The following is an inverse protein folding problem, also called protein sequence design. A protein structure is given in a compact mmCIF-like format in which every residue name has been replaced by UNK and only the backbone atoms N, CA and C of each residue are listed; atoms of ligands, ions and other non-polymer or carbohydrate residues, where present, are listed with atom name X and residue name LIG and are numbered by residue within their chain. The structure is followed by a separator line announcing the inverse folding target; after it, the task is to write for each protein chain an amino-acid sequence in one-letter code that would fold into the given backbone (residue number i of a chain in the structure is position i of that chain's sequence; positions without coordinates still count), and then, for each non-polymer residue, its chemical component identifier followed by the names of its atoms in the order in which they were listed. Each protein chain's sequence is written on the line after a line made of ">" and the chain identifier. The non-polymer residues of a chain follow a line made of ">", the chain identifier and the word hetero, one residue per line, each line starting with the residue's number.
data_IF_159018133744
#
_entry.id   IF_159018133744
#
_cell.length_a   1.000
_cell.length_b   1.000
_cell.length_c   1.000
_cell.angle_alpha   90.00
_cell.angle_beta   90.00
_cell.angle_gamma   90.00
#
_symmetry.space_group_name_H-M   'P 1'
#
loop_
_entity.id
_entity.type
_entity.pdbx_description
1 polymer ?
#
# COMPACT_ATOMS: atom_id res chain seq x y z
N UNK A 1 4.06 -42.26 -55.98
CA UNK A 1 3.84 -42.59 -54.57
C UNK A 1 4.04 -41.79 -53.30
N UNK A 2 3.06 -41.78 -52.59
CA UNK A 2 3.37 -40.65 -51.41
C UNK A 2 4.21 -40.84 -50.00
N UNK A 3 5.74 -40.31 -50.16
CA UNK A 3 6.07 -39.80 -48.67
C UNK A 3 5.24 -38.96 -47.58
N UNK A 4 4.76 -39.62 -46.88
CA UNK A 4 4.30 -38.91 -45.36
C UNK A 4 5.24 -38.43 -44.63
N UNK A 5 5.64 -37.74 -44.06
CA UNK A 5 6.47 -37.20 -42.89
C UNK A 5 5.48 -37.95 -41.58
N UNK A 6 6.39 -38.38 -40.39
CA UNK A 6 6.18 -39.06 -39.00
C UNK A 6 5.73 -37.98 -38.42
N UNK A 7 4.56 -38.49 -37.80
CA UNK A 7 4.04 -37.42 -36.45
C UNK A 7 4.92 -37.07 -35.42
N UNK A 8 4.88 -35.89 -35.19
CA UNK A 8 5.81 -36.06 -33.89
C UNK A 8 4.95 -36.36 -32.34
N UNK A 9 5.53 -37.25 -31.84
CA UNK A 9 4.78 -37.76 -31.05
C UNK A 9 5.28 -36.80 -29.71
N UNK A 10 3.82 -35.64 -29.24
CA UNK A 10 3.93 -35.20 -28.14
C UNK A 10 3.77 -36.58 -26.53
N UNK A 11 5.40 -36.07 -26.68
CA UNK A 11 5.57 -36.33 -24.64
C UNK A 11 5.26 -35.39 -23.85
N UNK A 12 3.68 -35.54 -23.27
CA UNK A 12 3.38 -35.20 -22.10
C UNK A 12 4.45 -35.39 -21.06
N UNK A 13 5.46 -34.01 -21.15
CA UNK A 13 6.12 -34.30 -19.60
C UNK A 13 5.09 -33.73 -18.69
N UNK A 14 4.70 -35.13 -17.69
CA UNK A 14 3.77 -35.02 -16.47
C UNK A 14 4.60 -33.66 -15.65
N UNK A 15 4.18 -32.76 -14.90
CA UNK A 15 4.44 -31.81 -14.53
C UNK A 15 4.67 -32.27 -12.81
N UNK A 16 5.36 -32.97 -12.21
CA UNK A 16 5.59 -33.07 -11.48
C UNK A 16 5.76 -32.14 -10.06
N UNK A 17 4.25 -31.99 -9.63
CA UNK A 17 4.36 -30.89 -8.29
C UNK A 17 5.39 -30.75 -7.63
N UNK A 18 5.97 -30.03 -7.97
CA UNK A 18 7.10 -29.64 -7.37
C UNK A 18 6.70 -29.23 -5.84
N UNK A 19 7.93 -29.85 -4.89
CA UNK A 19 7.54 -29.60 -3.53
C UNK A 19 7.49 -28.59 -2.55
N UNK A 20 6.79 -27.80 -2.28
CA UNK A 20 6.56 -26.76 -1.83
C UNK A 20 6.33 -26.78 0.04
N UNK A 21 7.40 -25.99 0.58
CA UNK A 21 7.26 -26.32 2.21
C UNK A 21 7.51 -24.57 2.55
N UNK A 22 6.85 -24.51 3.97
CA UNK A 22 6.68 -23.72 4.47
C UNK A 22 8.15 -22.92 5.07
N UNK A 23 8.89 -21.36 4.52
CA UNK A 23 10.00 -21.35 5.01
C UNK A 23 10.28 -20.73 6.88
N UNK A 24 8.85 -20.66 7.36
CA UNK A 24 8.55 -20.42 8.64
C UNK A 24 8.60 -21.48 9.45
N UNK A 25 7.63 -22.48 9.26
CA UNK A 25 7.60 -23.92 9.99
C UNK A 25 7.60 -25.30 9.63
N UNK A 26 8.19 -25.04 8.71
CA UNK A 26 8.89 -26.51 7.74
C UNK A 26 7.56 -27.06 6.89
N UNK A 27 6.18 -26.95 7.05
CA UNK A 27 5.01 -27.50 6.80
C UNK A 27 5.11 -27.65 5.44
N UNK A 28 4.75 -28.63 4.96
CA UNK A 28 4.58 -28.96 3.60
C UNK A 28 3.14 -29.05 2.84
N UNK A 29 3.40 -27.56 1.79
CA UNK A 29 2.67 -27.13 1.59
C UNK A 29 1.84 -27.70 0.10
N UNK A 30 2.70 -28.88 -0.45
CA UNK A 30 2.66 -29.38 -1.90
C UNK A 30 1.44 -29.04 -2.47
N UNK A 31 0.27 -30.04 -1.54
CA UNK A 31 -0.63 -30.59 -1.90
C UNK A 31 -2.00 -29.20 -1.92
N UNK A 32 -1.48 -27.96 -1.33
CA UNK A 32 -2.42 -26.63 -0.97
C UNK A 32 -2.51 -25.92 -1.76
N UNK A 33 -3.54 -25.57 -2.07
CA UNK A 33 -4.34 -24.06 -3.22
C UNK A 33 -3.23 -23.07 -2.98
N UNK A 34 -2.72 -22.63 -3.67
CA UNK A 34 -2.13 -21.12 -3.62
C UNK A 34 -3.00 -19.96 -2.22
N UNK A 35 -4.37 -20.25 -2.89
CA UNK A 35 -4.98 -19.66 -1.91
C UNK A 35 -4.85 -20.09 0.17
N UNK A 36 -4.38 -21.67 -0.05
CA UNK A 36 -4.33 -22.11 1.76
C UNK A 36 -2.73 -21.82 2.04
N UNK A 37 -2.08 -22.08 0.43
CA UNK A 37 -0.76 -21.27 0.63
C UNK A 37 -0.39 -20.04 1.79
N UNK A 38 -1.60 -19.71 1.08
CA UNK A 38 -1.49 -17.91 1.42
C UNK A 38 -1.62 -17.80 2.95
N UNK A 39 -2.81 -17.96 3.24
CA UNK A 39 -3.47 -17.95 4.48
C UNK A 39 -2.65 -18.53 5.44
N UNK A 40 -1.81 -19.41 5.11
CA UNK A 40 -0.52 -20.13 5.93
C UNK A 40 -0.07 -19.11 6.44
N UNK A 41 0.43 -18.30 5.03
CA UNK A 41 1.58 -17.32 5.19
C UNK A 41 1.36 -16.18 6.48
N UNK A 42 0.50 -15.84 5.79
CA UNK A 42 -0.60 -14.55 6.93
C UNK A 42 -0.54 -14.98 8.32
N UNK A 43 -1.02 -16.13 8.49
CA UNK A 43 -1.02 -16.77 10.50
C UNK A 43 0.86 -16.58 10.71
N UNK A 44 1.64 -16.75 9.98
CA UNK A 44 3.11 -16.25 10.52
C UNK A 44 3.02 -14.77 10.51
N UNK A 45 2.64 -14.19 9.71
CA UNK A 45 3.04 -12.59 9.63
C UNK A 45 2.27 -12.14 10.80
N UNK A 46 0.90 -12.47 11.23
CA UNK A 46 -0.14 -12.35 12.23
C UNK A 46 0.34 -12.70 14.02
N UNK A 47 0.86 -13.54 14.17
CA UNK A 47 1.35 -13.90 15.30
C UNK A 47 2.64 -13.18 15.95
N UNK A 48 2.19 -12.23 17.11
CA UNK A 48 3.12 -11.50 17.72
C UNK A 48 3.66 -13.15 18.73
N UNK A 49 5.02 -12.77 19.01
CA UNK A 49 5.73 -13.70 19.60
C UNK A 49 4.82 -14.12 21.34
N UNK A 50 4.37 -15.57 21.24
CA UNK A 50 3.75 -16.36 22.67
C UNK A 50 4.79 -17.16 22.40
N UNK A 51 5.53 -17.27 23.82
CA UNK A 51 6.96 -17.78 23.90
C UNK A 51 5.58 -19.46 24.08
N UNK A 52 6.13 -20.11 23.29
CA UNK A 52 6.39 -21.78 22.83
C UNK A 52 6.69 -22.50 24.67
N UNK A 53 5.54 -23.28 24.99
CA UNK A 53 5.87 -23.95 26.32
C UNK A 53 5.46 -25.18 25.58
N UNK A 54 5.98 -26.78 25.97
CA UNK A 54 5.53 -28.08 24.70
C UNK A 54 4.34 -28.64 26.02
N UNK A 55 3.07 -29.05 25.28
CA UNK A 55 2.55 -30.14 26.27
C UNK A 55 2.25 -31.57 25.08
N UNK A 56 3.24 -32.48 25.64
CA UNK A 56 3.02 -33.93 25.33
C UNK A 56 1.55 -34.58 25.29
N UNK A 57 1.80 -35.29 23.83
CA UNK A 57 0.31 -36.39 23.32
C UNK A 57 0.19 -37.22 24.27
N UNK A 58 -0.83 -37.28 25.00
CA UNK A 58 -1.52 -39.17 25.27
C UNK A 58 -2.95 -39.21 24.79
N UNK A 59 -2.33 -41.00 24.57
CA UNK A 59 -3.67 -41.49 24.25
C UNK A 59 -5.12 -41.27 24.06
N UNK A 60 -6.00 -41.04 23.39
CA UNK A 60 -7.58 -42.35 22.69
C UNK A 60 -8.19 -42.52 24.01
N UNK A 61 -9.41 -43.11 23.93
CA UNK A 61 -10.38 -43.21 23.25
C UNK A 61 -11.78 -43.31 24.08
N UNK A 62 -13.12 -42.63 23.18
CA UNK A 62 -14.06 -42.76 23.20
C UNK A 62 -15.25 -42.61 22.37
N UNK A 63 -15.96 -43.24 21.83
CA UNK A 63 -17.62 -44.06 20.93
C UNK A 63 -18.39 -42.78 21.74
N UNK A 64 -19.64 -42.59 21.47
CA UNK A 64 -21.36 -42.81 21.12
C UNK A 64 -21.51 -41.49 20.04
N UNK A 65 -22.44 -42.57 19.49
CA UNK A 65 -23.71 -42.52 18.34
C UNK A 65 -25.05 -41.08 18.86
N UNK A 66 -25.90 -40.97 17.89
CA UNK A 66 -27.01 -39.38 17.78
C UNK A 66 -27.95 -39.83 18.27
N UNK A 67 -28.45 -38.86 17.94
CA UNK A 67 -30.21 -39.29 17.63
C UNK A 67 -31.15 -38.34 16.66
N UNK A 68 -31.93 -39.22 16.36
CA UNK A 68 -32.87 -39.16 15.04
C UNK A 68 -33.91 -37.89 15.18
N UNK A 69 -34.18 -37.81 13.33
CA UNK A 69 -35.28 -36.74 13.11
C UNK A 69 -36.30 -36.18 13.59
N UNK A 70 -37.02 -35.27 13.55
CA UNK A 70 -38.08 -34.77 13.56
C UNK A 70 -38.85 -34.23 12.11
N UNK A 71 -39.77 -34.38 10.88
CA UNK A 71 -39.90 -34.08 9.82
C UNK A 71 -41.33 -33.47 9.90
N UNK A 72 -40.81 -32.13 9.21
CA UNK A 72 -42.11 -31.53 8.57
C UNK A 72 -41.78 -30.87 6.99
N UNK A 73 -42.96 -30.96 6.09
CA UNK A 73 -42.93 -31.21 5.12
C UNK A 73 -43.33 -30.13 4.06
N UNK A 74 -43.18 -30.20 2.54
CA UNK A 74 -43.73 -28.71 1.78
C UNK A 74 -43.02 -27.67 1.74
N UNK A 75 -42.75 -27.38 0.62
CA UNK A 75 -43.24 -26.99 -0.46
C UNK A 75 -42.19 -26.78 -1.57
N UNK A 76 -42.13 -27.28 -3.07
CA UNK A 76 -41.25 -27.49 -4.09
C UNK A 76 -41.92 -26.21 -4.82
N UNK A 77 -40.66 -25.42 -5.13
CA UNK A 77 -40.53 -24.43 -6.48
C UNK A 77 -39.75 -24.20 -6.95
N UNK A 78 -39.21 -24.76 -8.11
CA UNK A 78 -38.26 -25.18 -9.24
C UNK A 78 -37.97 -23.23 -9.56
N UNK A 79 -36.91 -22.67 -9.96
CA UNK A 79 -36.38 -21.81 -10.76
C UNK A 79 -35.30 -22.13 -11.08
N UNK A 80 -35.07 -22.16 -12.51
CA UNK A 80 -34.42 -22.09 -13.57
C UNK A 80 -32.91 -21.17 -13.68
N UNK A 81 -31.87 -21.94 -13.36
CA UNK A 81 -30.60 -20.98 -13.20
C UNK A 81 -30.47 -20.48 -14.35
N UNK A 82 -31.31 -19.27 -15.38
CA UNK A 82 -30.23 -18.61 -16.24
C UNK A 82 -29.35 -17.80 -15.60
N UNK A 83 -28.22 -17.94 -16.79
CA UNK A 83 -27.17 -17.38 -16.79
C UNK A 83 -27.16 -15.85 -16.08
N UNK A 84 -27.15 -15.29 -15.19
CA UNK A 84 -26.81 -13.79 -15.12
C UNK A 84 -25.73 -13.00 -15.22
N UNK A 85 -25.44 -12.27 -16.33
CA UNK A 85 -24.34 -11.20 -16.79
C UNK A 85 -24.37 -10.38 -15.50
N UNK A 86 -23.35 -10.67 -14.62
CA UNK A 86 -23.27 -9.97 -12.95
C UNK A 86 -23.02 -8.25 -14.05
N UNK A 87 -24.08 -7.55 -13.73
CA UNK A 87 -23.50 -6.09 -14.39
C UNK A 87 -22.96 -5.51 -12.86
N UNK A 88 -21.69 -4.60 -12.94
CA UNK A 88 -21.16 -4.43 -12.13
C UNK A 88 -21.65 -2.80 -11.51
N UNK A 89 -21.68 -2.92 -10.49
CA UNK A 89 -22.12 -1.54 -10.20
C UNK A 89 -21.34 -0.69 -9.65
N UNK A 90 -21.84 0.46 -9.21
CA UNK A 90 -20.82 1.58 -9.27
C UNK A 90 -19.82 1.90 -7.96
N UNK A 91 -20.56 1.06 -6.99
CA UNK A 91 -19.78 0.21 -5.65
C UNK A 91 -18.82 -0.48 -5.96
N UNK A 92 -18.98 -1.18 -6.55
CA UNK A 92 -17.83 -2.41 -6.90
C UNK A 92 -15.91 -1.61 -7.51
N UNK A 93 -16.22 -0.52 -7.97
CA UNK A 93 -15.19 0.32 -8.53
C UNK A 93 -14.24 0.38 -7.48
N UNK A 94 -14.86 0.71 -6.49
CA UNK A 94 -13.88 1.09 -5.15
C UNK A 94 -13.83 2.64 -5.13
N UNK A 95 -14.27 3.38 -4.43
CA UNK A 95 -13.67 5.28 -4.03
C UNK A 95 -12.37 5.35 -4.01
N UNK A 96 -11.14 5.86 -4.94
CA UNK A 96 -10.00 6.25 -4.66
C UNK A 96 -10.07 7.46 -3.65
N UNK A 97 -9.02 7.19 -3.23
CA UNK A 97 -8.87 8.61 -2.29
C UNK A 97 -7.66 9.21 -1.92
N UNK A 98 -7.41 10.32 -2.52
CA UNK A 98 -6.30 10.95 -2.09
C UNK A 98 -6.16 12.35 -1.35
N UNK A 99 -5.67 13.01 -0.91
CA UNK A 99 -5.59 14.54 0.12
C UNK A 99 -5.93 15.16 -0.84
N UNK A 100 -5.55 15.58 -2.30
CA UNK A 100 -6.09 16.81 -2.77
C UNK A 100 -7.83 16.60 -2.90
N UNK A 101 -9.07 15.86 -2.76
CA UNK A 101 -9.98 16.23 -2.29
C UNK A 101 -10.60 16.23 -1.43
N UNK A 102 -11.77 17.46 -1.05
CA UNK A 102 -12.01 17.81 -0.27
C UNK A 102 -12.53 16.56 0.75
N UNK A 103 -12.88 15.48 0.46
CA UNK A 103 -13.99 14.53 1.41
C UNK A 103 -12.86 13.94 2.46
N UNK A 104 -13.76 13.24 3.33
CA UNK A 104 -12.91 13.16 4.25
C UNK A 104 -12.23 11.50 3.96
N UNK A 105 -11.09 10.63 4.12
CA UNK A 105 -10.30 9.43 4.00
C UNK A 105 -11.22 8.77 4.51
N UNK A 106 -11.57 7.58 3.50
CA UNK A 106 -12.31 6.42 4.05
C UNK A 106 -11.74 5.52 5.14
N UNK A 107 -12.48 5.22 5.63
CA UNK A 107 -11.76 4.22 7.05
C UNK A 107 -10.39 3.23 6.93
N UNK A 108 -10.36 2.94 5.39
CA UNK A 108 -9.40 1.69 5.03
C UNK A 108 -7.91 2.85 5.03
N UNK A 109 -7.97 4.15 4.73
CA UNK A 109 -7.31 5.13 4.44
C UNK A 109 -6.33 5.60 5.71
N UNK A 110 -5.06 5.56 5.96
CA UNK A 110 -4.56 6.56 7.04
C UNK A 110 -2.82 7.52 6.37
N UNK A 111 -3.40 8.21 6.83
CA UNK A 111 -2.50 9.74 6.79
C UNK A 111 -1.75 9.92 8.27
N UNK A 112 -0.54 10.46 7.60
CA UNK A 112 0.39 11.06 8.85
C UNK A 112 1.22 10.59 9.38
N UNK A 113 1.06 8.81 8.74
CA UNK A 113 1.87 8.17 9.33
C UNK A 113 3.25 8.19 8.99
N UNK A 114 4.06 9.17 8.34
CA UNK A 114 4.88 9.05 7.99
C UNK A 114 5.78 10.06 8.98
N UNK A 115 5.19 11.36 9.69
CA UNK A 115 5.19 11.71 10.56
C UNK A 115 5.26 11.27 11.85
N UNK A 116 4.72 10.20 12.19
CA UNK A 116 4.24 9.56 13.47
C UNK A 116 5.52 8.34 13.71
N UNK A 117 6.04 7.80 11.93
CA UNK A 117 7.20 7.13 12.21
C UNK A 117 8.27 8.04 12.35
N UNK A 118 8.22 8.96 11.81
CA UNK A 118 9.73 9.93 12.29
C UNK A 118 9.98 10.03 13.88
N UNK A 119 8.64 10.15 14.47
CA UNK A 119 8.94 10.30 15.95
C UNK A 119 9.10 9.41 16.73
N UNK A 120 8.75 8.19 16.59
CA UNK A 120 8.68 6.67 16.91
C UNK A 120 10.33 6.36 16.41
N UNK A 121 11.07 6.84 15.86
CA UNK A 121 12.24 6.91 15.16
C UNK A 121 13.20 7.77 16.07
N UNK A 122 13.27 8.91 16.27
CA UNK A 122 13.48 9.49 17.36
C UNK A 122 13.47 9.11 18.55
N UNK A 123 12.66 8.35 19.11
CA UNK A 123 12.33 7.79 20.67
C UNK A 123 13.43 6.78 20.28
N UNK A 124 13.21 6.15 19.53
CA UNK A 124 14.18 4.98 19.25
C UNK A 124 15.43 5.00 19.62
N UNK A 125 15.79 5.95 18.49
CA UNK A 125 17.42 6.78 18.40
C UNK A 125 17.88 7.70 20.34
N UNK A 126 17.10 8.15 20.49
CA UNK A 126 17.20 8.45 21.88
C UNK A 126 17.19 7.44 23.01
N UNK A 127 16.72 6.13 22.63
CA UNK A 127 16.69 5.12 23.75
C UNK A 127 18.45 4.20 23.09
N UNK A 128 18.87 4.40 21.86
CA UNK A 128 20.19 3.94 21.48
C UNK A 128 20.19 2.95 20.90
N UNK A 129 18.79 2.50 19.84
CA UNK A 129 18.45 1.62 19.43
C UNK A 129 18.86 1.84 17.65
N UNK A 130 18.32 3.43 17.37
CA UNK A 130 17.71 3.36 16.16
C UNK A 130 19.99 4.44 15.95
N UNK A 131 20.72 4.19 14.88
CA UNK A 131 21.44 4.81 14.54
C UNK A 131 21.24 6.21 13.97
N UNK A 132 20.24 6.06 12.78
CA UNK A 132 20.29 6.91 11.44
C UNK A 132 18.87 6.00 10.85
N UNK A 133 17.97 6.77 10.40
CA UNK A 133 17.11 6.90 9.46
C UNK A 133 16.63 7.67 8.67
N UNK A 134 15.95 7.04 7.58
CA UNK A 134 15.79 7.78 6.10
C UNK A 134 14.34 7.56 5.78
N UNK A 135 13.41 8.64 5.33
CA UNK A 135 11.82 8.00 5.24
C UNK A 135 11.83 8.71 4.12
N UNK A 136 10.88 8.56 2.81
CA UNK A 136 10.37 9.04 1.81
C UNK A 136 9.50 10.22 2.31
N UNK A 137 8.73 10.85 1.13
CA UNK A 137 8.15 11.81 1.32
C UNK A 137 6.77 11.90 2.95
N UNK A 138 6.83 13.11 3.32
CA UNK A 138 5.97 12.95 4.62
C UNK A 138 4.61 12.51 3.87
N UNK A 139 4.00 12.57 3.35
CA UNK A 139 2.37 13.17 2.11
C UNK A 139 1.98 11.69 2.00
N UNK A 140 3.07 10.65 1.86
CA UNK A 140 2.61 9.26 1.57
C UNK A 140 1.62 8.59 2.65
N UNK A 141 0.47 7.72 2.27
CA UNK A 141 -0.35 7.62 3.13
C UNK A 141 -0.51 5.89 2.74
N UNK A 142 -0.94 5.52 3.91
CA UNK A 142 -1.35 3.66 4.08
C UNK A 142 -2.83 3.71 3.23
N UNK A 143 -2.52 2.31 2.67
CA UNK A 143 -4.66 2.40 2.85
C UNK A 143 -4.10 0.83 2.68
N UNK A 144 -4.93 0.24 3.49
CA UNK A 144 -5.23 -1.54 4.09
C UNK A 144 -6.41 -1.46 3.02
N UNK A 145 -6.04 -3.23 2.75
CA UNK A 145 -7.02 -4.05 2.23
C UNK A 145 -8.30 -3.99 3.12
N UNK A 146 -9.36 -4.20 2.05
CA UNK A 146 -11.13 -4.33 2.72
C UNK A 146 -11.73 -5.69 2.40
N UNK A 147 -12.45 -5.87 2.99
CA UNK A 147 -13.34 -7.20 2.62
C UNK A 147 -13.46 -7.96 1.00
N UNK A 148 -13.46 -6.06 0.00
CA UNK A 148 -13.30 -6.92 -1.21
C UNK A 148 -11.99 -7.04 -1.76
N UNK A 149 -11.28 -7.19 -1.36
CA UNK A 149 -9.45 -7.07 -1.88
C UNK A 149 -8.80 -8.15 -0.97
N UNK A 150 -9.55 -8.08 0.43
CA UNK A 150 -8.59 -9.38 0.98
C UNK A 150 -7.73 -10.64 0.53
N UNK A 151 -7.13 -10.82 0.78
CA UNK A 151 -6.51 -12.17 0.04
C UNK A 151 -5.44 -11.97 -1.66
N UNK A 152 -6.17 -11.23 -1.78
CA UNK A 152 -5.20 -10.99 -3.81
C UNK A 152 -5.15 -9.58 -3.67
N UNK A 153 -5.63 -8.74 -3.06
CA UNK A 153 -5.35 -7.00 -3.65
C UNK A 153 -4.20 -6.46 -3.04
N UNK A 154 -3.57 -7.14 -2.38
CA UNK A 154 -1.95 -6.43 -2.34
C UNK A 154 -1.52 -5.76 -2.81
N UNK A 155 -1.22 -5.71 -4.39
CA UNK A 155 -0.64 -5.12 -5.64
C UNK A 155 -1.25 -3.92 -6.06
N UNK A 156 -2.55 -4.13 -6.10
CA UNK A 156 -3.95 -2.97 -6.21
C UNK A 156 -3.66 -1.80 -4.82
N UNK A 157 -3.38 -2.15 -3.81
CA UNK A 157 -3.35 -1.31 -2.58
C UNK A 157 -1.84 -0.84 -2.77
N UNK A 158 -0.88 -1.38 -2.77
CA UNK A 158 -0.17 -0.96 -3.52
C UNK A 158 0.34 0.28 -4.94
N UNK A 159 -0.23 -0.36 -5.56
CA UNK A 159 -0.44 1.00 -6.64
C UNK A 159 -1.25 2.02 -6.43
N UNK A 160 -2.59 1.85 -5.19
CA UNK A 160 -3.03 3.09 -4.79
C UNK A 160 -2.36 4.03 -4.34
N UNK A 161 -1.51 3.37 -2.84
CA UNK A 161 -0.58 4.34 -2.51
C UNK A 161 0.65 5.25 -2.82
N UNK A 162 1.16 4.20 -4.01
CA UNK A 162 1.77 5.15 -4.53
C UNK A 162 0.86 6.14 -5.99
N UNK A 163 0.10 6.21 -6.20
CA UNK A 163 -0.80 6.96 -7.14
C UNK A 163 -0.83 8.01 -5.79
N UNK A 164 -1.25 7.90 -5.00
CA UNK A 164 -1.70 8.92 -3.55
C UNK A 164 -0.73 9.65 -3.60
N UNK A 165 0.62 9.10 -3.35
CA UNK A 165 2.22 9.27 -3.41
C UNK A 165 2.33 10.66 -4.43
N UNK A 166 2.34 9.70 -5.50
CA UNK A 166 2.34 10.97 -6.83
C UNK A 166 1.60 11.58 -7.58
N UNK A 167 0.20 12.06 -7.01
CA UNK A 167 -0.30 13.11 -7.16
C UNK A 167 -0.50 14.20 -6.21
N UNK A 168 0.00 13.82 -5.14
CA UNK A 168 0.17 14.75 -4.01
C UNK A 168 1.38 15.62 -3.50
N UNK A 169 2.17 15.09 -4.64
CA UNK A 169 3.93 15.50 -4.55
C UNK A 169 4.36 16.71 -5.70
N UNK A 170 4.87 17.69 -5.17
CA UNK A 170 4.77 19.37 -6.02
C UNK A 170 5.92 18.66 -7.24
N UNK A 171 6.70 18.29 -6.93
CA UNK A 171 7.56 18.06 -8.32
C UNK A 171 7.21 17.92 -9.88
N UNK A 172 5.97 17.19 -10.18
CA UNK A 172 5.52 17.00 -11.46
C UNK A 172 3.97 16.79 -11.08
N UNK A 173 3.03 18.01 -11.11
CA UNK A 173 1.96 18.57 -10.93
C UNK A 173 1.18 17.57 -11.81
N UNK A 174 1.36 17.59 -13.17
CA UNK A 174 0.90 17.10 -13.89
C UNK A 174 1.13 15.41 -13.69
N UNK A 175 1.40 14.87 -12.83
CA UNK A 175 0.93 13.40 -12.50
C UNK A 175 -0.29 13.25 -12.01
N UNK A 176 -0.83 14.31 -11.08
CA UNK A 176 -2.23 14.30 -10.62
C UNK A 176 -3.60 14.19 -11.55
N UNK A 177 -3.06 15.09 -12.44
CA UNK A 177 -4.08 14.98 -13.99
C UNK A 177 -3.98 13.61 -14.65
N UNK A 178 -2.95 13.17 -15.27
CA UNK A 178 -2.73 11.60 -15.58
C UNK A 178 -2.87 10.74 -14.81
N UNK A 179 -3.32 10.75 -13.44
CA UNK A 179 -3.78 9.81 -12.79
C UNK A 179 -5.21 9.74 -12.77
N UNK A 180 -5.74 10.56 -12.72
CA UNK A 180 -7.31 11.09 -12.41
C UNK A 180 -8.10 10.85 -13.75
N UNK A 181 -7.47 11.11 -14.85
CA UNK A 181 -8.62 11.03 -15.85
C UNK A 181 -8.05 9.83 -16.98
N UNK A 182 -9.19 9.36 -17.63
CA UNK A 182 -10.57 9.23 -17.57
C UNK A 182 -11.55 8.70 -16.28
N UNK A 183 -10.39 8.04 -15.54
CA UNK A 183 -11.34 7.76 -14.30
C UNK A 183 -9.82 7.55 -13.40
N UNK A 184 -9.98 7.69 -11.95
CA UNK A 184 -9.15 7.62 -10.86
C UNK A 184 -9.10 5.57 -11.12
N UNK A 185 -7.83 5.64 -9.80
CA UNK A 185 -7.61 4.37 -9.85
C UNK A 185 -8.31 3.58 -8.78
N UNK A 186 -8.95 3.40 -8.90
CA UNK A 186 -10.25 2.54 -8.24
C UNK A 186 -9.93 0.83 -8.64
N UNK A 187 -10.38 0.17 -7.77
CA UNK A 187 -9.44 -1.41 -7.84
C UNK A 187 -10.07 -1.80 -8.96
N UNK A 188 -11.13 -1.32 -9.96
CA UNK A 188 -11.92 -2.10 -11.27
C UNK A 188 -11.19 -1.03 -12.04
N UNK A 189 -10.81 -0.08 -12.00
CA UNK A 189 -10.47 0.28 -12.84
C UNK A 189 -8.94 0.67 -12.91
N UNK A 190 -8.17 -0.02 -12.02
CA UNK A 190 -6.53 -0.25 -12.12
C UNK A 190 -7.14 -1.46 -13.38
N UNK A 191 -7.49 -2.14 -13.18
CA UNK A 191 -7.41 -3.78 -14.02
C UNK A 191 -8.53 -3.05 -15.46
N UNK A 192 -8.75 -1.97 -15.32
CA UNK A 192 -9.28 -1.74 -16.72
C UNK A 192 -8.16 -1.04 -17.33
N UNK A 193 -7.83 -0.21 -16.39
CA UNK A 193 -6.24 0.75 -16.95
C UNK A 193 -4.84 -0.55 -17.97
N UNK A 194 -5.17 -1.54 -16.94
CA UNK A 194 -3.88 -2.75 -17.65
C UNK A 194 -4.77 -3.31 -18.77
N UNK A 195 -5.89 -3.60 -18.73
CA UNK A 195 -6.72 -4.33 -20.04
C UNK A 195 -6.04 -2.89 -21.18
N UNK A 196 -6.53 -1.86 -21.17
CA UNK A 196 -7.00 -1.15 -22.49
C UNK A 196 -4.98 -1.19 -22.42
N UNK A 197 -4.27 -1.25 -21.38
CA UNK A 197 -2.61 -0.78 -22.32
C UNK A 197 -2.50 -2.15 -23.39
N UNK A 198 -3.02 -3.32 -22.76
CA UNK A 198 -2.95 -4.87 -23.34
C UNK A 198 -3.47 -4.51 -25.10
N UNK A 199 -4.80 -3.86 -24.71
CA UNK A 199 -5.23 -3.57 -26.18
C UNK A 199 -4.97 -2.53 -26.88
N UNK A 200 -3.89 -1.86 -26.37
CA UNK A 200 -2.98 -0.84 -27.48
C UNK A 200 -1.45 -1.26 -27.29
N UNK A 201 -1.06 -2.67 -26.83
CA UNK A 201 -0.05 -3.62 -27.63
C UNK A 201 0.60 -3.63 -26.31
N UNK A 202 0.33 -3.46 -25.28
CA UNK A 202 1.60 -3.29 -24.21
C UNK A 202 1.28 -4.62 -23.67
N UNK A 203 2.85 -5.39 -22.84
CA UNK A 203 2.96 -6.50 -22.59
C UNK A 203 1.80 -7.41 -22.92
N UNK A 204 1.82 -7.64 -24.18
CA UNK A 204 1.96 -9.27 -24.69
C UNK A 204 1.56 -10.41 -23.90
N UNK A 205 2.61 -10.62 -23.40
CA UNK A 205 2.91 -11.50 -22.18
C UNK A 205 2.30 -11.89 -21.12
N UNK A 206 2.54 -10.47 -20.03
CA UNK A 206 0.86 -10.57 -19.06
C UNK A 206 -0.49 -10.64 -20.36
N UNK A 207 -0.67 -9.96 -20.87
CA UNK A 207 -2.17 -10.07 -21.46
C UNK A 207 -2.30 -11.76 -21.45
N UNK A 208 -1.26 -12.25 -22.42
CA UNK A 208 -2.02 -13.88 -22.60
C UNK A 208 -1.86 -14.75 -21.13
N UNK A 209 -0.35 -14.72 -20.21
CA UNK A 209 -0.74 -15.05 -19.16
C UNK A 209 -1.83 -14.88 -18.22
N UNK A 210 -2.62 -13.42 -18.09
CA UNK A 210 -3.40 -13.32 -17.17
C UNK A 210 -5.03 -12.90 -17.87
N UNK A 211 -4.67 -13.20 -19.52
CA UNK A 211 -6.22 -13.51 -20.21
C UNK A 211 -7.35 -12.22 -20.09
N UNK A 212 -7.97 -12.03 -18.82
CA UNK A 212 -8.21 -11.26 -18.36
C UNK A 212 -8.59 -10.61 -16.89
N UNK A 213 -8.66 -9.57 -16.84
CA UNK A 213 -8.47 -9.05 -15.04
C UNK A 213 -10.25 -8.57 -14.44
N UNK A 214 -10.95 -7.67 -15.19
CA UNK A 214 -11.71 -6.90 -14.76
C UNK A 214 -12.68 -8.10 -14.59
N UNK A 215 -13.14 -7.79 -13.42
CA UNK A 215 -14.52 -8.55 -12.21
C UNK A 215 -13.41 -10.16 -11.94
N UNK A 216 -12.30 -10.25 -11.85
CA UNK A 216 -11.66 -11.22 -11.22
C UNK A 216 -10.82 -10.49 -9.69
N UNK A 217 -10.00 -11.73 -9.45
CA UNK A 217 -9.46 -11.68 -8.38
C UNK A 217 -7.86 -11.79 -8.29
N UNK A 218 -7.53 -11.76 -9.65
CA UNK A 218 -6.16 -11.89 -10.14
C UNK A 218 -4.92 -11.30 -9.35
N UNK A 219 -3.80 -12.09 -8.95
CA UNK A 219 -3.20 -10.93 -8.35
C UNK A 219 -2.05 -10.67 -9.52
N UNK A 220 -1.71 -9.10 -9.67
CA UNK A 220 -0.60 -8.57 -10.06
C UNK A 220 0.66 -8.70 -9.81
N UNK A 221 1.19 -8.68 -10.76
CA UNK A 221 2.79 -8.39 -10.57
C UNK A 221 3.44 -6.84 -10.42
N UNK A 222 4.71 -6.64 -10.07
CA UNK A 222 5.14 -5.23 -10.70
C UNK A 222 5.49 -5.43 -11.94
N UNK A 223 5.59 -6.28 -13.11
CA UNK A 223 5.12 -6.04 -14.50
C UNK A 223 3.98 -5.18 -14.82
N UNK A 224 2.96 -5.88 -14.59
CA UNK A 224 1.45 -5.24 -14.69
C UNK A 224 1.36 -3.83 -14.16
N UNK A 225 1.93 -3.28 -12.94
CA UNK A 225 1.78 -2.07 -12.15
C UNK A 225 2.74 -0.96 -13.03
N UNK A 226 3.51 -1.74 -13.10
CA UNK A 226 4.46 -0.81 -14.27
C UNK A 226 3.90 -0.41 -15.83
N UNK A 227 2.65 -1.33 -16.49
CA UNK A 227 2.27 -1.28 -17.54
C UNK A 227 1.55 -0.09 -17.42
N UNK A 228 0.41 -0.36 -16.24
CA UNK A 228 -0.53 0.62 -15.72
C UNK A 228 0.13 2.27 -15.61
N UNK A 229 1.15 2.16 -15.21
CA UNK A 229 2.14 3.63 -14.41
C UNK A 229 2.23 4.39 -16.21
N UNK A 230 3.14 3.27 -17.34
CA UNK A 230 3.89 3.99 -18.54
C UNK A 230 2.29 4.44 -19.19
N UNK A 231 1.27 3.24 -19.28
CA UNK A 231 0.08 3.57 -20.37
C UNK A 231 -0.41 5.08 -19.88
N UNK A 232 -0.43 5.34 -18.63
CA UNK A 232 -0.84 6.93 -17.75
C UNK A 232 0.02 7.78 -17.99
N UNK A 233 1.41 7.59 -18.42
CA UNK A 233 2.04 8.65 -19.05
C UNK A 233 2.55 9.06 -17.46
N UNK A 234 2.87 8.01 -16.64
CA UNK A 234 4.00 8.12 -15.72
C UNK A 234 5.20 7.40 -15.61
N UNK A 235 6.34 7.46 -15.77
CA UNK A 235 7.77 7.33 -15.76
C UNK A 235 7.79 6.29 -14.52
N UNK A 236 8.15 5.05 -14.91
CA UNK A 236 8.15 4.50 -13.88
C UNK A 236 9.89 3.27 -14.20
N UNK A 237 9.97 2.74 -13.44
CA UNK A 237 11.36 1.39 -13.71
C UNK A 237 11.50 0.23 -12.92
N UNK A 238 11.73 -0.53 -13.50
CA UNK A 238 11.46 -1.97 -13.09
C UNK A 238 12.96 -2.85 -12.59
N UNK A 239 13.48 -2.83 -11.32
CA UNK A 239 14.62 -3.97 -11.30
C UNK A 239 14.24 -4.96 -10.66
N UNK A 240 15.01 -6.09 -11.31
CA UNK A 240 14.86 -7.29 -11.10
C UNK A 240 16.08 -7.58 -10.17
N UNK A 241 16.14 -8.15 -9.04
CA UNK A 241 17.26 -8.54 -7.90
C UNK A 241 17.26 -10.07 -7.77
N UNK A 242 17.69 -10.96 -8.83
CA UNK A 242 18.68 -12.97 -8.45
C UNK A 242 18.91 -12.86 -7.18
N UNK A 243 18.18 -13.38 -6.40
CA UNK A 243 19.39 -14.41 -5.40
C UNK A 243 19.36 -15.38 -5.13
N UNK A 244 19.62 -16.19 -6.38
CA UNK A 244 19.73 -17.62 -6.82
C UNK A 244 21.46 -17.65 -6.77
N UNK A 245 21.51 -18.87 -5.20
CA UNK A 245 22.95 -18.67 -5.56
C UNK A 245 23.94 -17.28 -4.14
N UNK A 246 22.99 -16.46 -3.79
CA UNK A 246 23.89 -15.82 -3.31
C UNK A 246 23.26 -15.65 -1.66
N UNK A 247 24.89 -16.17 -0.83
CA UNK A 247 24.09 -16.11 0.57
C UNK A 247 23.93 -15.13 1.57
N UNK A 248 24.21 -14.14 0.69
CA UNK A 248 23.45 -12.52 1.37
C UNK A 248 22.28 -11.65 0.78
N UNK A 249 21.52 -12.69 -0.14
CA UNK A 249 20.78 -12.01 -1.14
C UNK A 249 19.86 -10.74 -0.54
N UNK A 250 19.79 -10.81 0.76
CA UNK A 250 18.41 -9.81 1.34
C UNK A 250 19.45 -8.54 1.05
N UNK A 251 20.37 -8.51 1.33
CA UNK A 251 21.82 -7.30 1.83
C UNK A 251 21.43 -6.41 0.60
N UNK A 252 21.89 -7.58 -0.61
CA UNK A 252 21.58 -6.55 -2.02
C UNK A 252 20.55 -5.92 -2.47
N UNK A 253 19.37 -6.48 -1.20
CA UNK A 253 17.80 -5.39 -2.07
C UNK A 253 17.95 -4.12 -0.76
N UNK A 254 18.65 -4.52 0.58
CA UNK A 254 18.75 -3.23 1.51
C UNK A 254 19.42 -2.06 0.83
N UNK A 255 20.77 -2.49 0.16
CA UNK A 255 21.73 -1.79 -0.68
C UNK A 255 21.24 -0.90 -1.47
N UNK A 256 20.48 -1.47 -2.52
CA UNK A 256 19.95 -0.68 -3.15
C UNK A 256 18.56 0.28 -2.85
N UNK A 257 18.06 -0.08 -1.92
CA UNK A 257 16.65 0.62 -0.98
C UNK A 257 17.85 1.81 -0.51
N UNK A 258 18.88 1.73 0.08
CA UNK A 258 19.27 2.78 0.67
C UNK A 258 20.00 3.51 -0.46
N UNK A 259 21.05 2.88 -1.09
CA UNK A 259 21.11 3.79 -2.43
C UNK A 259 20.35 4.89 -3.31
N UNK A 260 19.43 4.10 -3.29
CA UNK A 260 17.90 5.13 -3.38
C UNK A 260 16.90 5.66 -2.73
N UNK A 261 17.70 5.59 -1.87
CA UNK A 261 16.96 6.57 -0.46
C UNK A 261 18.35 7.74 0.14
N UNK A 262 19.01 7.50 -0.59
CA UNK A 262 20.25 8.31 -0.14
C UNK A 262 21.31 8.05 -0.90
N UNK A 263 21.49 8.37 -2.44
CA UNK A 263 22.31 8.46 -3.03
C UNK A 263 23.69 9.23 -3.17
N UNK A 264 24.59 8.29 -3.26
CA UNK A 264 26.09 8.70 -2.79
C UNK A 264 26.03 10.20 -3.97
N UNK A 265 25.98 11.11 -2.94
CA UNK A 265 26.45 12.89 -3.74
C UNK A 265 28.00 12.82 -4.24
N UNK A 266 27.88 13.18 -5.35
CA UNK A 266 29.36 13.14 -6.23
C UNK A 266 29.74 14.03 -6.04
N UNK A 267 29.42 15.28 -4.93
CA UNK A 267 29.88 16.42 -4.05
C UNK A 267 29.88 16.16 -2.88
N UNK A 268 30.83 16.20 -2.06
CA UNK A 268 31.28 16.21 -1.01
C UNK A 268 30.90 17.54 0.19
N UNK A 269 30.21 18.44 -0.79
CA UNK A 269 29.62 19.69 -0.13
C UNK A 269 28.62 19.78 -0.02
N UNK A 270 27.75 20.22 1.32
CA UNK A 270 26.24 20.46 1.08
C UNK A 270 25.98 21.38 0.42
N UNK A 271 25.15 21.69 -1.05
CA UNK A 271 24.87 22.67 -1.39
C UNK A 271 24.30 23.92 -0.69
N UNK A 272 23.83 24.04 0.26
CA UNK A 272 23.47 24.98 1.21
C UNK A 272 23.08 24.72 2.82
N UNK A 273 23.20 25.55 3.68
CA UNK A 273 22.96 25.35 5.33
C UNK A 273 21.66 24.33 5.32
N UNK A 274 20.69 24.32 4.79
CA UNK A 274 19.31 23.69 5.04
C UNK A 274 19.98 21.85 5.09
N UNK A 275 21.10 21.70 3.48
CA UNK A 275 21.85 20.63 3.17
C UNK A 275 22.34 19.71 4.48
N UNK A 276 23.56 20.68 4.45
CA UNK A 276 24.01 20.34 5.99
C UNK A 276 23.61 19.79 7.10
N UNK A 277 22.08 20.86 7.55
CA UNK A 277 21.70 20.35 8.92
C UNK A 277 20.76 19.02 8.38
N UNK A 278 20.01 18.64 7.71
CA UNK A 278 19.37 17.90 6.87
C UNK A 278 20.19 16.64 6.89
N UNK A 279 21.73 16.54 6.62
CA UNK A 279 22.64 15.71 7.00
C UNK A 279 23.14 15.45 8.06
N UNK A 280 23.18 16.28 8.88
CA UNK A 280 23.62 16.52 10.34
C UNK A 280 22.23 15.75 11.58
N UNK A 281 20.94 15.76 10.99
CA UNK A 281 20.17 14.74 11.64
C UNK A 281 19.74 13.12 11.76
N UNK A 282 19.97 12.53 12.93
CA UNK A 282 19.67 11.36 12.62
C UNK A 282 18.27 10.60 11.97
N UNK A 283 17.35 11.17 12.37
CA UNK A 283 16.48 11.10 11.40
C UNK A 283 16.23 12.04 10.16
N UNK A 284 15.90 11.25 9.09
CA UNK A 284 15.46 12.30 8.10
C UNK A 284 14.68 11.91 6.93
N UNK A 285 13.61 13.13 6.58
CA UNK A 285 12.34 12.50 5.73
C UNK A 285 12.44 13.59 4.44
N UNK A 286 12.38 12.19 3.19
CA UNK A 286 13.37 13.17 1.71
C UNK A 286 12.02 13.20 0.76
N UNK A 287 12.02 14.11 -0.01
CA UNK A 287 10.67 14.03 -1.55
C UNK A 287 10.59 12.59 -1.94
N UNK A 288 11.51 11.76 -1.94
CA UNK A 288 11.28 10.60 -2.61
C UNK A 288 10.25 10.14 -2.67
N UNK A 289 9.89 9.37 -3.58
CA UNK A 289 9.10 8.30 -3.58
C UNK A 289 8.86 7.20 -2.79
N UNK A 290 7.51 6.44 -2.42
CA UNK A 290 7.84 5.52 -1.77
C UNK A 290 8.17 3.86 -3.11
N UNK A 291 8.79 3.11 -2.82
CA UNK A 291 8.76 1.88 -3.49
C UNK A 291 8.59 0.94 -2.97
N UNK A 292 7.22 -0.05 -4.40
CA UNK A 292 6.88 -1.27 -4.26
C UNK A 292 8.09 -2.32 -4.85
N UNK A 293 7.74 -2.91 -3.68
CA UNK A 293 8.34 -4.09 -3.01
C UNK A 293 8.03 -5.37 -3.29
N UNK A 294 8.10 -6.59 -4.56
CA UNK A 294 7.03 -7.81 -4.36
C UNK A 294 8.11 -8.80 -4.29
N UNK A 295 7.79 -9.69 -3.59
CA UNK A 295 8.68 -11.13 -3.28
C UNK A 295 7.15 -11.89 -3.78
N UNK A 296 7.55 -13.25 -3.61
CA UNK A 296 6.79 -14.49 -3.46
C UNK A 296 5.45 -14.29 -2.54
N UNK A 297 4.63 -14.45 -3.21
CA UNK A 297 3.44 -14.49 -2.97
C UNK A 297 2.55 -13.14 -2.47
N UNK A 298 3.30 -12.13 -2.35
CA UNK A 298 3.26 -10.47 -1.35
C UNK A 298 3.57 -9.21 -2.01
N UNK A 299 3.03 -8.20 -1.90
CA UNK A 299 3.94 -7.07 -2.35
C UNK A 299 3.79 -6.01 -1.24
N UNK A 300 5.05 -5.34 -1.17
CA UNK A 300 4.68 -4.33 -0.13
C UNK A 300 4.98 -3.01 -0.46
N UNK A 301 4.80 -1.55 0.14
CA UNK A 301 5.12 -0.30 -0.09
C UNK A 301 6.31 0.12 0.98
N UNK A 302 8.03 0.34 0.41
CA UNK A 302 8.54 0.62 1.07
C UNK A 302 8.72 2.15 1.35
N UNK A 303 8.90 2.47 2.50
CA UNK A 303 8.67 4.30 2.84
C UNK A 303 10.32 4.67 3.22
N UNK A 304 11.25 3.42 3.51
CA UNK A 304 12.35 4.18 4.23
C UNK A 304 13.44 3.21 4.59
N UNK A 305 14.11 3.28 5.54
CA UNK A 305 14.49 2.11 6.27
C UNK A 305 15.84 2.92 7.10
N UNK A 306 15.98 2.15 8.30
CA UNK A 306 16.74 2.78 9.43
C UNK A 306 18.16 1.65 9.48
N UNK A 307 18.70 2.46 9.98
CA UNK A 307 20.55 1.91 10.42
C UNK A 307 20.24 1.40 11.80
N UNK A 308 20.43 0.38 12.49
CA UNK A 308 20.78 0.38 14.05
C UNK A 308 21.95 0.82 14.06
N UNK A 309 22.07 0.88 15.94
CA UNK A 309 23.43 1.05 16.46
C UNK A 309 24.59 0.16 15.97
N UNK A 310 23.86 -1.21 15.90
CA UNK A 310 24.86 -2.30 15.39
C UNK A 310 25.08 -2.58 14.21
N UNK A 311 24.29 -1.12 12.98
CA UNK A 311 25.19 -1.16 11.73
C UNK A 311 24.07 -2.18 11.13
N UNK A 312 23.22 -2.73 11.69
CA UNK A 312 22.01 -3.82 10.72
C UNK A 312 20.87 -2.63 9.74
N UNK A 313 21.06 -2.82 8.76
CA UNK A 313 19.69 -2.19 8.14
C UNK A 313 18.38 -3.18 8.36
N UNK A 314 17.57 -2.03 8.93
CA UNK A 314 16.15 -2.63 8.82
C UNK A 314 15.02 -1.69 7.68
N UNK A 315 14.25 -2.17 6.74
CA UNK A 315 13.37 -1.33 5.76
C UNK A 315 12.38 -1.14 6.52
N UNK A 316 11.77 -0.28 6.04
CA UNK A 316 10.76 0.75 6.62
C UNK A 316 9.50 0.41 5.48
N UNK A 317 8.21 0.14 6.21
CA UNK A 317 7.14 -0.54 5.28
C UNK A 317 5.67 -0.22 5.05
N UNK A 318 5.23 0.09 4.46
CA UNK A 318 3.37 0.07 4.49
C UNK A 318 3.08 -1.20 4.08
N UNK A 319 2.36 -2.13 4.68
CA UNK A 319 1.51 -3.29 4.47
C UNK A 319 -0.07 -3.30 4.01
N UNK A 320 -0.62 -3.48 3.10
CA UNK A 320 -2.04 -3.44 2.70
C UNK A 320 -2.67 -4.30 3.73
N UNK A 321 -1.61 -5.27 4.30
CA UNK A 321 -2.83 -6.54 5.23
C UNK A 321 -2.92 -5.47 7.21
N UNK A 322 -2.32 -4.53 6.90
CA UNK A 322 -1.88 -3.97 8.06
C UNK A 322 -3.44 -3.19 8.49
N UNK A 323 -3.68 -3.34 9.35
CA UNK A 323 -5.01 -2.09 10.32
C UNK A 323 -4.54 -1.16 11.37
N UNK A 324 -4.69 -0.06 11.65
CA UNK A 324 -4.38 0.81 12.54
C UNK A 324 -5.30 1.07 13.18
N UNK A 325 -5.29 1.07 14.56
CA UNK A 325 -6.45 1.44 15.22
C UNK A 325 -6.46 2.84 14.82
N UNK A 326 -7.48 3.35 15.99
CA UNK A 326 -8.28 4.52 16.11
C UNK A 326 -7.23 5.93 17.03
N UNK A 327 -6.35 5.41 17.66
CA UNK A 327 -5.74 5.70 18.21
C UNK A 327 -4.47 5.96 17.43
N UNK A 328 -3.74 5.25 17.21
CA UNK A 328 -2.55 5.37 15.60
C UNK A 328 -2.92 6.40 14.76
N UNK A 329 -4.42 6.10 14.29
CA UNK A 329 -4.67 6.90 13.41
C UNK A 329 -4.86 8.44 13.66
N UNK A 330 -5.37 8.64 14.73
CA UNK A 330 -5.61 10.30 15.60
C UNK A 330 -4.33 11.00 16.02
N UNK A 331 -3.25 10.05 16.54
CA UNK A 331 -2.09 10.84 16.85
C UNK A 331 -0.98 10.87 15.45
N UNK A 332 -1.19 9.98 14.23
CA UNK A 332 -0.91 10.60 13.13
C UNK A 332 -1.37 11.55 12.46
N UNK A 333 -2.98 11.79 12.47
CA UNK A 333 -3.64 13.27 11.81
C UNK A 333 -2.90 14.36 12.76
N UNK A 334 -2.46 14.50 13.83
CA UNK A 334 -2.76 15.42 14.81
C UNK A 334 -0.50 16.04 14.60
N UNK A 335 0.09 14.63 14.59
CA UNK A 335 1.43 15.01 14.07
C UNK A 335 1.34 15.63 12.74
N UNK A 336 0.69 15.09 12.14
CA UNK A 336 0.75 15.90 10.49
C UNK A 336 -0.33 17.57 10.45
N UNK A 337 -1.07 17.33 10.78
CA UNK A 337 -1.78 18.98 11.28
C UNK A 337 -0.55 19.75 11.65
N UNK A 338 0.18 19.45 12.44
CA UNK A 338 0.82 20.51 13.11
C UNK A 338 2.14 20.49 12.52
N UNK A 339 2.66 19.86 11.86
CA UNK A 339 3.74 20.46 10.88
C UNK A 339 3.40 20.93 9.63
N UNK A 340 1.83 21.09 9.20
CA UNK A 340 1.54 22.04 7.79
C UNK A 340 0.95 22.98 8.13
N UNK A 341 0.28 23.16 9.43
CA UNK A 341 0.07 24.81 9.95
C UNK A 341 1.42 25.37 9.92
N UNK A 342 2.39 25.03 10.36
CA UNK A 342 3.96 25.52 10.96
C UNK A 342 4.30 26.31 9.47
N UNK A 343 4.31 25.09 8.55
CA UNK A 343 4.62 25.26 6.99
C UNK A 343 4.03 26.94 6.54
N UNK A 344 2.77 26.43 6.52
CA UNK A 344 2.12 27.67 5.77
C UNK A 344 2.11 28.98 7.11
N UNK A 345 2.57 28.85 7.59
CA UNK A 345 2.44 30.44 8.67
C UNK A 345 4.02 31.11 8.54
N UNK A 346 4.77 30.23 7.78
CA UNK A 346 5.89 31.12 7.97
C UNK A 346 6.21 31.46 6.45
N UNK A 347 5.09 31.50 5.62
CA UNK A 347 4.69 32.16 4.19
C UNK A 347 4.33 33.67 4.49
N UNK A 348 3.80 33.76 5.56
CA UNK A 348 2.79 35.02 5.49
C UNK A 348 3.56 36.04 6.24
N UNK A 349 4.68 36.03 6.79
CA UNK A 349 5.60 37.08 7.13
C UNK A 349 6.32 37.86 6.51
N UNK A 350 6.48 37.47 4.88
CA UNK A 350 7.59 38.76 4.19
C UNK A 350 6.45 39.11 3.24
N UNK A 351 6.19 40.65 3.55
CA UNK A 351 5.98 41.32 2.27
C UNK A 351 4.56 42.37 2.76
N UNK A 352 4.80 43.37 3.94
CA UNK A 352 3.77 44.41 3.56
C UNK A 352 4.44 45.24 2.68
N UNK A 353 4.09 45.26 1.94
CA UNK A 353 3.57 46.80 1.00
C UNK A 353 2.04 46.85 0.36
N UNK A 354 1.32 48.11 0.50
CA UNK A 354 -0.01 48.51 0.76
C UNK A 354 -1.04 48.79 -0.99
N UNK A 355 -1.85 48.69 -0.76
CA UNK A 355 -2.60 49.14 -1.82
C UNK A 355 -2.92 48.34 -3.09
N UNK A 356 -3.65 48.25 -3.46
CA UNK A 356 -5.35 48.85 -3.46
C UNK A 356 -6.36 47.96 -4.04
N UNK A 357 -7.50 48.50 -3.75
CA UNK A 357 -8.80 47.43 -4.44
C UNK A 357 -9.13 47.52 -5.60
N UNK A 358 -9.80 46.29 -6.41
CA UNK A 358 -10.50 45.77 -6.87
C UNK A 358 -10.81 44.51 -7.32
N UNK A 359 -11.98 44.42 -6.78
CA UNK A 359 -12.76 42.99 -7.16
C UNK A 359 -12.72 42.46 -8.69
N UNK A 360 -13.13 41.33 -9.48
CA UNK A 360 -14.73 40.71 -9.51
C UNK A 360 -14.77 39.32 -9.15
N UNK A 361 -16.19 39.19 -9.23
CA UNK A 361 -16.66 38.09 -9.94
C UNK A 361 -16.54 36.46 -9.42
N UNK A 362 -17.56 35.97 -8.50
CA UNK A 362 -17.76 34.61 -8.68
C UNK A 362 -18.65 34.01 -9.76
N UNK A 363 -17.90 33.42 -10.32
CA UNK A 363 -18.70 31.92 -11.00
C UNK A 363 -18.68 30.87 -10.68
N UNK A 364 -20.72 31.08 -10.14
CA UNK A 364 -21.07 29.83 -10.00
C UNK A 364 -21.58 28.74 -11.23
N UNK A 365 -21.11 28.03 -10.50
CA UNK A 365 -21.57 26.76 -11.65
C UNK A 365 -21.61 25.56 -10.30
N UNK A 366 -23.42 25.29 -10.29
CA UNK A 366 -24.10 24.05 -10.14
C UNK A 366 -24.10 23.04 -10.48
N UNK A 367 -23.77 22.23 -10.05
CA UNK A 367 -24.75 20.43 -10.17
C UNK A 367 -24.70 19.62 -8.95
N UNK A 368 -25.44 19.75 -8.93
CA UNK A 368 -26.33 18.48 -7.32
C UNK A 368 -25.92 17.03 -8.51
N UNK A 369 -25.25 16.45 -7.06
CA UNK A 369 -26.01 14.82 -7.25
C UNK A 369 -25.21 14.23 -5.66
N UNK A 370 -26.02 14.64 -4.39
CA UNK A 370 -26.36 14.11 -3.77
C UNK A 370 -26.69 12.38 -3.66
N UNK A 371 -25.37 11.83 -3.52
CA UNK A 371 -26.43 9.92 -3.70
C UNK A 371 -26.20 9.64 -2.02
N UNK A 372 -27.71 9.38 -1.53
CA UNK A 372 -28.19 9.12 -0.54
C UNK A 372 -27.80 7.75 -0.40
N UNK A 373 -26.55 6.79 0.75
CA UNK A 373 -26.54 5.78 1.40
C UNK A 373 -27.14 5.81 2.36
N UNK A 374 -28.37 4.95 2.21
CA UNK A 374 -29.27 4.49 3.44
C UNK A 374 -28.22 3.33 3.90
N UNK A 375 -27.68 3.10 5.01
CA UNK A 375 -27.30 1.87 6.19
C UNK A 375 -27.76 2.47 7.25
N UNK A 376 -28.91 1.40 7.16
CA UNK A 376 -29.66 1.15 8.51
C UNK A 376 -28.76 0.79 9.70
N UNK A 377 -28.14 1.43 10.49
CA UNK A 377 -27.72 0.91 12.00
C UNK A 377 -27.87 1.60 13.26
N UNK A 378 -28.35 1.57 13.85
CA UNK A 378 -29.04 2.82 15.22
C UNK A 378 -27.99 3.16 15.99
N UNK A 379 -27.53 4.33 15.48
CA UNK A 379 -26.97 5.20 16.79
C UNK A 379 -27.79 6.47 17.10
N UNK A 380 -28.05 6.97 18.77
CA UNK A 380 -28.70 7.57 19.20
C UNK A 380 -28.48 8.79 18.74
N UNK A 381 -28.95 9.49 18.11
CA UNK A 381 -28.69 11.28 17.86
C UNK A 381 -29.55 11.73 19.07
N UNK A 382 -28.77 12.48 19.87
CA UNK A 382 -28.79 13.15 20.60
C UNK A 382 -29.37 15.08 20.18
N UNK A 383 -30.14 15.05 19.60
CA UNK A 383 -31.00 16.43 19.19
C UNK A 383 -30.78 17.34 20.47
N UNK A 384 -30.12 18.19 21.18
CA UNK A 384 -30.17 19.48 21.91
C UNK A 384 -30.70 20.35 20.69
N UNK A 385 -31.95 21.13 21.05
CA UNK A 385 -32.98 22.18 20.43
C UNK A 385 -32.24 23.05 21.53
N UNK A 386 -31.16 24.04 20.94
CA UNK A 386 -30.96 25.16 21.32
C UNK A 386 -32.13 26.85 21.43
N UNK A 387 -32.56 26.80 22.57
CA UNK A 387 -33.17 28.08 22.60
C UNK A 387 -33.00 29.40 23.24
N UNK A 388 -32.40 30.01 23.03
CA UNK A 388 -31.72 31.19 23.72
C UNK A 388 -32.03 32.05 25.21
N UNK A 389 -31.60 31.43 26.48
CA UNK A 389 -30.89 32.64 27.42
C UNK A 389 -30.27 31.87 28.72
N UNK A 390 -29.59 32.29 28.45
CA UNK A 390 -29.14 32.13 29.67
C UNK A 390 -27.58 32.16 29.88
N UNK A 391 -26.48 33.11 30.77
CA UNK A 391 -25.45 33.18 31.25
C UNK A 391 -24.23 32.67 31.35
N UNK A 392 -22.76 32.65 30.81
CA UNK A 392 -21.85 32.03 30.60
C UNK A 392 -21.38 31.30 32.12
N UNK A 393 -21.81 29.61 32.18
CA UNK A 393 -20.41 28.73 33.42
C UNK A 393 -19.68 28.63 32.37
N UNK A 394 -18.31 28.94 33.06
CA UNK A 394 -17.31 28.31 32.52
C UNK A 394 -17.17 26.80 32.77
N UNK A 395 -16.82 26.33 31.74
CA UNK A 395 -16.79 25.11 31.39
C UNK A 395 -15.35 24.78 31.04
N UNK A 396 -14.34 24.65 32.00
CA UNK A 396 -13.06 24.17 32.22
C UNK A 396 -13.13 23.14 30.76
N UNK A 397 -12.89 23.54 29.38
CA UNK A 397 -12.87 21.85 28.51
C UNK A 397 -12.02 22.05 27.33
N UNK A 398 -11.35 23.06 27.93
CA UNK A 398 -10.40 23.52 26.10
C UNK A 398 -8.83 23.92 26.40
N UNK A 399 -8.09 22.81 27.46
CA UNK A 399 -6.93 22.80 27.51
C UNK A 399 -6.15 21.52 27.86
N UNK A 400 -6.58 20.25 27.27
CA UNK A 400 -6.13 18.89 27.18
C UNK A 400 -5.47 18.26 26.80
N UNK A 401 -5.58 18.68 25.21
CA UNK A 401 -4.58 17.97 24.02
C UNK A 401 -3.07 19.05 23.93
N UNK A 402 -2.97 19.61 25.17
CA UNK A 402 -1.95 19.56 24.88
C UNK A 402 -1.07 19.35 25.78
N UNK A 403 0.29 18.70 25.02
CA UNK A 403 1.78 18.28 26.15
C UNK A 403 1.48 16.79 26.63
N UNK A 404 0.43 15.88 26.37
CA UNK A 404 0.67 14.12 26.83
C UNK A 404 1.78 13.70 25.82
N UNK A 405 2.89 13.43 26.28
CA UNK A 405 3.87 12.56 25.42
C UNK A 405 3.31 11.25 25.29
N UNK A 406 3.42 10.72 23.96
CA UNK A 406 2.59 9.43 23.84
C UNK A 406 3.62 8.54 24.19
N UNK A 407 3.48 7.33 24.87
CA UNK A 407 4.15 6.60 25.53
C UNK A 407 5.11 6.06 24.70
N UNK A 408 6.67 6.13 25.45
CA UNK A 408 7.50 5.33 24.28
C UNK A 408 7.42 4.08 23.90
N UNK A 409 6.58 3.14 25.07
CA UNK A 409 6.25 1.82 24.22
C UNK A 409 5.50 1.77 22.98
N UNK A 410 4.19 2.44 23.30
CA UNK A 410 3.52 2.76 22.18
C UNK A 410 4.01 3.16 20.56
N UNK A 411 5.23 4.22 20.86
CA UNK A 411 6.13 4.37 20.07
C UNK A 411 6.95 3.34 19.23
N UNK A 412 7.24 2.48 20.23
CA UNK A 412 8.34 1.45 19.38
C UNK A 412 7.47 -0.06 19.23
N UNK A 413 6.12 -0.19 19.75
CA UNK A 413 5.31 -0.93 19.16
C UNK A 413 4.55 -0.77 17.59
N UNK A 414 4.67 0.78 17.31
CA UNK A 414 4.05 0.89 16.00
C UNK A 414 5.38 1.25 15.05
N UNK A 415 6.34 1.33 15.78
CA UNK A 415 7.52 0.97 14.65
C UNK A 415 8.35 -0.34 14.03
N UNK A 416 8.14 -1.46 15.66
CA UNK A 416 8.05 -2.05 14.93
C UNK A 416 6.83 -3.29 13.91
N UNK A 417 5.80 -3.07 13.83
CA UNK A 417 4.89 -3.33 13.06
C UNK A 417 5.03 -2.86 12.03
N UNK A 418 6.27 -1.76 11.43
CA UNK A 418 6.32 -1.16 10.06
C UNK A 418 7.76 -1.56 9.86
N UNK A 419 8.58 -2.54 10.82
CA UNK A 419 9.64 -3.05 10.12
C UNK A 419 9.42 -4.14 9.28
N UNK A 420 10.20 -4.10 8.41
CA UNK A 420 10.10 -5.51 7.31
C UNK A 420 10.89 -6.37 8.64
N UNK A 421 10.25 -7.44 8.56
CA UNK A 421 10.66 -8.65 9.07
C UNK A 421 10.88 -9.45 7.94
N UNK A 422 12.84 -9.83 8.39
CA UNK A 422 14.01 -10.35 7.19
C UNK A 422 13.59 -12.37 7.31
N UNK A 423 13.36 -12.59 8.19
CA UNK A 423 13.38 -14.04 8.50
C UNK A 423 12.59 -14.93 7.01
N UNK A 424 13.31 -15.30 6.24
CA UNK A 424 12.90 -16.09 5.01
C UNK A 424 12.82 -15.43 3.56
N UNK A 425 13.59 -14.09 3.80
CA UNK A 425 13.95 -13.41 2.54
C UNK A 425 15.32 -13.53 1.42
N UNK A 426 16.16 -14.58 2.48
CA UNK A 426 17.05 -14.49 1.75
C UNK A 426 17.04 -15.64 0.91
N UNK A 427 15.90 -16.19 -0.03
CA UNK A 427 15.98 -17.24 -0.95
C UNK A 427 15.31 -17.28 -1.69
N UNK A 428 14.74 -15.45 -2.30
CA UNK A 428 13.45 -15.85 -3.06
C UNK A 428 13.90 -14.18 -4.04
N UNK A 429 13.44 -14.70 -5.48
CA UNK A 429 13.77 -12.84 -6.30
C UNK A 429 12.79 -12.51 -5.51
N UNK A 430 12.99 -10.72 -6.12
CA UNK A 430 12.86 -9.64 -5.50
C UNK A 430 12.71 -8.91 -7.20
N UNK A 431 11.28 -8.24 -7.25
CA UNK A 431 11.45 -6.93 -7.93
C UNK A 431 11.15 -5.72 -7.33
N UNK A 432 11.38 -4.85 -7.77
CA UNK A 432 11.40 -3.67 -7.68
C UNK A 432 10.81 -2.31 -8.63
N UNK A 433 9.36 -1.49 -8.15
CA UNK A 433 9.51 -0.18 -8.53
C UNK A 433 9.64 0.53 -8.29
N UNK A 434 9.94 1.72 -8.76
CA UNK A 434 9.95 2.78 -8.46
C UNK A 434 9.82 3.73 -9.58
N UNK A 435 10.12 5.39 -8.64
CA UNK A 435 9.53 6.44 -10.04
C UNK A 435 10.63 7.32 -9.90
N UNK A 436 11.17 7.09 -11.44
CA UNK A 436 12.37 8.38 -11.70
C UNK A 436 11.80 10.06 -11.26
N UNK A 437 10.65 10.41 -11.36
CA UNK A 437 10.18 11.44 -11.07
C UNK A 437 10.51 12.81 -12.23
N UNK A 438 10.99 12.26 -13.49
CA UNK A 438 11.08 12.89 -14.59
C UNK A 438 9.83 13.80 -15.58
N UNK A 439 9.87 14.50 -16.37
CA UNK A 439 8.55 14.79 -17.09
C UNK A 439 7.91 13.68 -17.09
N UNK A 440 6.36 13.63 -17.72
CA UNK A 440 5.84 13.01 -18.07
C UNK A 440 6.10 12.47 -19.19
N UNK A 441 5.55 11.09 -19.49
CA UNK A 441 6.12 10.39 -20.67
C UNK A 441 4.78 11.08 -22.26
N UNK A 442 5.53 11.01 -23.22
CA UNK A 442 5.25 11.52 -24.56
C UNK A 442 4.68 10.47 -25.27
N UNK A 443 3.55 10.34 -26.08
CA UNK A 443 3.04 9.63 -26.76
C UNK A 443 4.49 8.79 -27.65
N UNK A 444 5.13 9.61 -27.59
CA UNK A 444 6.29 8.56 -28.21
C UNK A 444 7.23 7.55 -27.62
N UNK A 445 7.44 8.19 -26.56
CA UNK A 445 8.34 7.87 -25.21
C UNK A 445 7.54 6.53 -25.08
N UNK A 446 5.73 6.14 -24.58
CA UNK A 446 4.80 5.51 -24.42
C UNK A 446 5.17 4.38 -25.44
N UNK A 447 5.17 4.70 -26.70
CA UNK A 447 5.16 3.78 -27.94
C UNK A 447 6.41 2.84 -28.08
N UNK A 448 7.80 3.55 -27.24
CA UNK A 448 8.78 2.60 -27.02
C UNK A 448 8.99 1.86 -26.31
N UNK A 449 7.87 1.74 -25.19
CA UNK A 449 7.80 0.76 -24.01
C UNK A 449 6.82 -0.29 -23.97
N UNK A 450 6.24 -0.51 -24.91
CA UNK A 450 5.16 -1.88 -25.12
C UNK A 450 6.14 -2.63 -25.01
N UNK A 451 6.98 -3.17 -25.06
CA UNK A 451 8.11 -4.58 -24.41
C UNK A 451 8.53 -4.10 -22.80
N UNK A 452 8.05 -5.06 -21.86
CA UNK A 452 8.83 -4.13 -20.73
C UNK A 452 9.97 -4.51 -20.35
N UNK A 453 10.74 -4.10 -20.05
CA UNK A 453 12.61 -3.89 -19.53
C UNK A 453 12.08 -3.85 -18.36
N UNK A 454 13.45 -4.39 -17.74
CA UNK A 454 13.94 -4.55 -16.66
C UNK A 454 15.43 -4.09 -16.12
N UNK A 455 15.94 -3.56 -15.45
CA UNK A 455 17.10 -3.61 -14.66
C UNK A 455 17.36 -5.02 -14.32
N UNK A 456 18.51 -5.88 -14.50
CA UNK A 456 18.92 -6.47 -13.16
C UNK A 456 20.19 -6.09 -12.51
N UNK A 457 20.40 -6.33 -11.39
CA UNK A 457 21.17 -6.08 -10.14
C UNK A 457 21.66 -6.62 -9.03
#
# INVERSE_FOLDING_TARGET
>A
MSFKPPDPEIQIVNVSASFVECGFCSTNLTNLTLSAREEHYELHFSTAPVSSEPLQSAQTPHLSTPPRNAQSSKETKSHDKGKEKATITKSDRGIFWHRGLSLSPPRNYTQGLIPLLKKALWSSHAQGTTLRAVLCDERVIHISSTSLDRGWGCSYRNFQMACAALMDQKVQPKYSTLLSEPSSPGLRDIQQWIEDAWNAGFDPQGAQQLKKLIGTKKWLGTADLYVAFVYRGIPAELVDINLTGRPRGVDIVKDWIVDYFSPKSNSSKPANINDALRGASPIVVTDRMPIILQHQGHSRTIVGYEVTKTGKIKLLMFDPSMNFDNLTKQLALALYTHNTSSSDSRKRSSGSSSASRSGPKRFRAAMENVISIDDEDEAEVLIIESSPDQKPRERKTKEALGKSEVPTKTLQDFLDRLRLHTRGLGRMEYQILYFPMTQPLTEQDKRSMKMIVSTEY
#
